data_IF_155386277758
#
_entry.id   IF_155386277758
#
_cell.length_a   1.000
_cell.length_b   1.000
_cell.length_c   1.000
_cell.angle_alpha   90.00
_cell.angle_beta   90.00
_cell.angle_gamma   90.00
#
_symmetry.space_group_name_H-M   'P 1'
#
loop_
_entity.id
_entity.type
_entity.pdbx_description
1 polymer ?
#
# COMPACT_ATOMS: atom_id res chain seq x y z
N UNK A 1 -19.80 -18.24 -0.78
CA UNK A 1 -18.97 -17.30 0.07
C UNK A 1 -18.68 -16.15 -1.54
N UNK A 2 -18.83 -15.04 -1.01
CA UNK A 2 -18.10 -14.03 -2.14
C UNK A 2 -17.10 -14.14 -2.40
N UNK A 3 -16.36 -13.91 -3.64
CA UNK A 3 -14.91 -13.79 -4.32
C UNK A 3 -13.85 -13.26 -3.27
N UNK A 4 -14.42 -12.12 -2.99
CA UNK A 4 -13.47 -11.41 -1.75
C UNK A 4 -13.35 -12.03 -0.29
N UNK A 5 -14.09 -12.69 0.05
CA UNK A 5 -14.10 -13.46 1.80
C UNK A 5 -13.27 -15.02 1.03
N UNK A 6 -13.45 -15.56 0.19
CA UNK A 6 -12.36 -16.90 -0.13
C UNK A 6 -11.16 -16.14 -0.68
N UNK A 7 -10.92 -15.28 -0.85
CA UNK A 7 -9.33 -14.25 -0.74
C UNK A 7 -8.66 -14.30 0.06
N UNK A 8 -9.86 -13.52 0.95
CA UNK A 8 -9.23 -13.30 2.46
C UNK A 8 -8.61 -14.79 3.29
N UNK A 9 -9.54 -15.91 3.17
CA UNK A 9 -8.95 -17.43 3.35
C UNK A 9 -8.45 -17.52 3.17
N UNK A 10 -8.02 -16.95 1.86
CA UNK A 10 -6.90 -18.16 0.71
C UNK A 10 -5.74 -17.62 1.22
N UNK A 11 -5.56 -15.85 1.43
CA UNK A 11 -4.10 -15.41 2.15
C UNK A 11 -4.25 -16.04 3.22
N UNK A 12 -4.79 -15.79 4.24
CA UNK A 12 -5.10 -16.58 5.81
C UNK A 12 -4.32 -18.37 5.86
N UNK A 13 -5.17 -19.09 4.32
CA UNK A 13 -4.82 -20.27 4.73
C UNK A 13 -2.99 -20.73 4.63
N UNK A 14 -2.48 -19.53 2.82
CA UNK A 14 -1.18 -19.22 2.69
C UNK A 14 0.08 -18.70 3.85
N UNK A 15 -0.65 -17.84 4.65
CA UNK A 15 -0.29 -17.71 6.12
C UNK A 15 0.25 -18.32 6.90
N UNK A 16 -0.82 -19.13 7.53
CA UNK A 16 -0.32 -20.57 8.60
C UNK A 16 0.26 -21.29 7.97
N UNK A 17 0.39 -21.65 6.82
CA UNK A 17 1.19 -23.13 6.17
C UNK A 17 2.64 -22.50 5.57
N UNK A 18 2.70 -20.88 5.77
CA UNK A 18 4.17 -20.29 5.79
C UNK A 18 4.45 -20.75 6.90
N UNK A 19 3.95 -19.94 7.97
CA UNK A 19 4.22 -20.09 9.60
C UNK A 19 4.71 -21.53 10.15
N UNK A 20 4.45 -22.48 9.69
CA UNK A 20 4.35 -23.87 9.76
C UNK A 20 5.72 -24.29 9.34
N UNK A 21 6.10 -23.72 8.12
CA UNK A 21 7.02 -24.32 7.42
C UNK A 21 8.26 -23.69 8.08
N UNK A 22 7.85 -22.31 8.69
CA UNK A 22 9.21 -21.56 9.16
C UNK A 22 9.45 -22.12 10.17
N UNK A 23 8.80 -22.57 11.07
CA UNK A 23 8.97 -22.88 12.30
C UNK A 23 8.93 -24.56 12.97
N UNK A 24 8.33 -25.00 12.19
CA UNK A 24 7.96 -26.83 12.20
C UNK A 24 9.86 -27.21 11.67
N UNK A 25 9.87 -28.23 13.10
CA UNK A 25 10.78 -29.03 12.90
C UNK A 25 10.33 -30.43 12.32
N UNK A 26 9.65 -30.98 12.53
CA UNK A 26 9.00 -32.64 12.54
C UNK A 26 8.80 -32.31 10.78
N UNK A 27 9.42 -33.59 10.35
CA UNK A 27 9.10 -34.12 8.70
C UNK A 27 7.07 -34.00 8.39
N UNK A 28 6.92 -35.03 9.14
CA UNK A 28 5.48 -34.91 8.74
C UNK A 28 4.52 -33.60 8.88
N UNK A 29 4.84 -32.72 9.74
CA UNK A 29 4.38 -31.52 9.78
C UNK A 29 4.67 -31.03 8.52
N UNK A 30 5.99 -30.87 8.68
CA UNK A 30 6.26 -29.73 7.33
C UNK A 30 6.05 -30.23 5.83
N UNK A 31 5.26 -31.74 5.38
CA UNK A 31 5.07 -32.55 4.81
C UNK A 31 3.14 -31.45 4.21
N UNK A 32 2.70 -31.58 5.63
CA UNK A 32 1.22 -31.28 5.35
C UNK A 32 1.20 -29.62 5.47
N UNK A 33 2.44 -28.91 5.79
CA UNK A 33 2.60 -27.36 5.68
C UNK A 33 2.63 -27.40 4.53
N UNK A 34 3.49 -27.87 3.63
CA UNK A 34 3.80 -27.82 2.19
C UNK A 34 2.44 -28.35 0.88
N UNK A 35 1.63 -29.36 1.41
CA UNK A 35 0.26 -29.45 1.00
C UNK A 35 -0.28 -27.90 1.17
N UNK A 36 -0.76 -28.13 2.33
CA UNK A 36 -1.70 -26.94 2.60
C UNK A 36 -0.92 -25.23 1.87
N UNK A 37 0.23 -25.07 1.80
CA UNK A 37 0.50 -24.21 0.54
C UNK A 37 0.06 -24.48 -0.41
N UNK A 38 0.67 -25.41 -1.35
CA UNK A 38 0.10 -25.92 -2.38
C UNK A 38 -1.79 -26.09 -2.64
N UNK A 39 -2.20 -26.59 -1.66
CA UNK A 39 -3.95 -25.89 -1.83
C UNK A 39 -4.27 -24.48 -1.99
N UNK A 40 -3.77 -23.81 -0.99
CA UNK A 40 -3.71 -22.17 -0.74
C UNK A 40 -3.63 -21.82 -2.54
N UNK A 41 -2.40 -21.88 -3.49
CA UNK A 41 -1.82 -21.70 -4.48
C UNK A 41 -3.08 -22.19 -5.50
N UNK A 42 -3.79 -23.10 -5.43
CA UNK A 42 -4.80 -23.78 -6.42
C UNK A 42 -6.02 -23.10 -5.78
N UNK A 43 -5.98 -22.37 -4.55
CA UNK A 43 -7.53 -21.98 -4.34
C UNK A 43 -7.40 -20.18 -5.16
N UNK A 44 -5.92 -19.54 -5.00
CA UNK A 44 -5.99 -18.78 -5.50
C UNK A 44 -6.54 -18.79 -7.04
N UNK A 45 -5.54 -19.67 -7.24
CA UNK A 45 -5.88 -20.07 -9.29
C UNK A 45 -7.26 -20.29 -9.49
N UNK A 46 -8.29 -20.51 -8.53
CA UNK A 46 -9.56 -20.48 -8.85
C UNK A 46 -10.25 -19.42 -8.55
N UNK A 47 -9.66 -18.53 -7.74
CA UNK A 47 -10.05 -17.15 -7.56
C UNK A 47 -9.61 -16.19 -8.56
N UNK A 48 -8.23 -16.09 -9.40
CA UNK A 48 -7.74 -15.53 -10.75
C UNK A 48 -7.16 -16.23 -11.79
N UNK A 49 -7.61 -16.13 -12.89
CA UNK A 49 -7.63 -16.66 -14.11
C UNK A 49 -6.06 -16.85 -14.54
N UNK A 50 -5.17 -17.00 -13.48
CA UNK A 50 -3.66 -16.68 -13.67
C UNK A 50 -2.90 -17.86 -13.30
N UNK A 51 -1.88 -18.29 -14.39
CA UNK A 51 -0.90 -19.03 -14.51
C UNK A 51 -0.64 -19.83 -13.06
N UNK A 52 -0.40 -21.20 -12.76
CA UNK A 52 -0.19 -21.39 -11.57
C UNK A 52 1.50 -21.13 -11.07
N UNK A 53 2.23 -20.88 -11.96
CA UNK A 53 4.11 -20.63 -11.97
C UNK A 53 3.71 -19.32 -11.09
N UNK A 54 3.02 -18.27 -11.76
CA UNK A 54 3.17 -17.08 -11.53
C UNK A 54 2.29 -16.78 -10.31
N UNK A 55 1.51 -17.75 -9.60
CA UNK A 55 0.86 -17.46 -8.39
C UNK A 55 2.37 -18.14 -7.36
N UNK A 56 2.51 -18.96 -7.38
CA UNK A 56 3.48 -19.40 -6.73
C UNK A 56 4.59 -18.22 -6.58
N UNK A 57 4.98 -17.74 -8.00
CA UNK A 57 5.96 -16.72 -7.59
C UNK A 57 5.88 -15.60 -7.05
N UNK A 58 4.30 -15.22 -7.46
CA UNK A 58 3.59 -14.27 -5.90
C UNK A 58 3.09 -13.69 -4.82
N UNK A 59 2.94 -15.45 -4.90
CA UNK A 59 2.09 -15.57 -3.51
C UNK A 59 2.74 -16.23 -2.64
N UNK A 60 3.32 -17.19 -2.86
CA UNK A 60 4.11 -18.75 -2.21
C UNK A 60 5.83 -18.60 -2.27
N UNK A 61 6.04 -17.65 -2.48
CA UNK A 61 7.58 -17.44 -2.50
C UNK A 61 8.50 -17.02 -1.24
N UNK A 62 8.01 -16.44 -0.48
CA UNK A 62 8.61 -16.02 0.51
C UNK A 62 9.39 -17.21 1.73
N UNK A 63 10.00 -16.56 2.22
CA UNK A 63 10.72 -17.51 3.90
C UNK A 63 10.31 -16.86 4.84
N UNK A 64 10.54 -17.74 5.92
CA UNK A 64 9.96 -17.01 7.26
C UNK A 64 8.65 -17.04 7.44
N UNK A 65 7.99 -16.34 8.72
CA UNK A 65 7.20 -15.74 8.89
C UNK A 65 6.12 -15.13 8.19
N UNK A 66 5.07 -15.18 7.44
CA UNK A 66 4.41 -14.04 6.27
C UNK A 66 3.48 -12.45 7.81
N UNK A 67 4.26 -12.05 6.93
CA UNK A 67 3.46 -10.22 7.87
C UNK A 67 2.75 -10.01 6.20
N UNK A 68 1.34 -8.83 6.64
CA UNK A 68 1.34 -7.73 5.66
C UNK A 68 2.57 -7.27 5.37
N UNK A 69 2.22 -6.98 4.00
CA UNK A 69 2.99 -5.77 3.66
C UNK A 69 3.16 -4.31 3.84
N UNK A 70 3.81 -3.41 3.84
CA UNK A 70 3.53 -2.24 4.11
C UNK A 70 3.95 -1.16 3.05
N UNK A 71 2.79 -0.62 2.68
CA UNK A 71 2.47 0.64 2.25
C UNK A 71 2.74 2.32 2.32
N UNK A 72 3.44 2.48 2.02
CA UNK A 72 3.47 4.74 2.94
C UNK A 72 3.19 5.93 1.77
N UNK A 73 2.08 6.37 2.32
CA UNK A 73 1.74 7.26 1.39
C UNK A 73 2.29 8.51 1.86
N UNK A 74 3.27 9.71 1.74
CA UNK A 74 3.13 10.96 1.44
C UNK A 74 2.21 11.73 1.69
N UNK A 75 2.33 12.16 2.83
CA UNK A 75 0.79 13.52 2.44
C UNK A 75 1.14 14.78 2.92
N UNK A 76 1.46 15.49 1.88
CA UNK A 76 1.97 16.52 1.70
C UNK A 76 0.95 17.70 0.95
N UNK A 77 0.56 18.65 2.03
CA UNK A 77 -0.10 20.05 2.14
C UNK A 77 0.84 21.38 1.62
N UNK A 78 -0.18 22.39 0.78
CA UNK A 78 0.34 23.36 0.73
C UNK A 78 -0.44 24.23 0.87
N UNK A 79 -0.17 25.18 2.32
CA UNK A 79 -1.24 25.89 3.20
C UNK A 79 -2.28 24.47 3.61
N UNK A 80 -3.51 25.20 3.90
CA UNK A 80 -4.72 24.19 4.84
C UNK A 80 -5.58 24.18 3.39
N UNK A 81 -5.57 23.82 2.51
CA UNK A 81 -6.49 23.70 1.46
C UNK A 81 -6.01 22.59 0.09
N UNK A 82 -4.83 22.56 0.03
CA UNK A 82 -3.96 21.75 -1.35
C UNK A 82 -3.18 20.65 -1.02
N UNK A 83 -3.85 19.36 -1.04
CA UNK A 83 -2.42 18.15 -1.22
C UNK A 83 -1.76 17.58 -2.62
N UNK A 84 -0.60 17.32 -2.34
CA UNK A 84 0.42 17.32 -3.44
C UNK A 84 0.12 15.48 -3.78
N UNK A 85 0.08 15.63 -5.18
CA UNK A 85 -0.21 14.31 -5.93
C UNK A 85 0.29 13.80 -7.01
N UNK A 86 0.73 12.44 -7.45
CA UNK A 86 1.23 12.21 -8.73
C UNK A 86 0.69 11.79 -9.64
N UNK A 87 0.67 11.62 -11.00
CA UNK A 87 0.54 11.08 -11.94
C UNK A 87 1.02 9.32 -12.42
N UNK A 88 0.23 8.31 -11.94
CA UNK A 88 1.23 7.31 -11.71
C UNK A 88 1.27 6.75 -13.40
N UNK A 89 2.51 6.49 -14.13
CA UNK A 89 2.26 6.18 -15.27
C UNK A 89 2.06 4.81 -15.59
N UNK A 90 2.34 3.82 -14.41
CA UNK A 90 2.21 2.27 -14.78
C UNK A 90 0.74 2.13 -14.72
N UNK A 91 -0.28 3.08 -14.08
CA UNK A 91 -1.58 2.81 -13.66
C UNK A 91 -2.46 3.84 -14.52
N UNK A 92 -1.76 4.17 -16.16
CA UNK A 92 -2.66 4.73 -16.92
C UNK A 92 -3.07 6.37 -16.58
N UNK A 93 -1.91 6.71 -15.79
CA UNK A 93 -1.55 8.08 -15.64
C UNK A 93 -2.92 8.47 -15.05
N UNK A 94 -3.24 8.00 -13.10
CA UNK A 94 -4.24 8.04 -12.50
C UNK A 94 -3.54 8.52 -11.36
N UNK A 95 -4.38 9.30 -10.99
CA UNK A 95 -3.72 9.99 -9.61
C UNK A 95 -3.64 9.63 -8.32
N UNK A 96 -2.49 9.84 -7.96
CA UNK A 96 -2.21 9.20 -6.40
C UNK A 96 -1.62 9.74 -5.43
N UNK A 97 -1.26 9.71 -3.89
CA UNK A 97 0.01 10.59 -3.04
C UNK A 97 0.91 9.54 -3.49
N UNK A 98 1.86 10.91 -2.98
CA UNK A 98 3.16 10.15 -3.28
C UNK A 98 3.75 9.12 -2.81
N UNK A 99 4.40 8.07 -2.91
CA UNK A 99 4.77 6.55 -2.48
C UNK A 99 4.55 5.73 -2.91
N UNK A 100 4.83 4.54 -2.17
CA UNK A 100 5.48 2.86 -2.07
C UNK A 100 5.75 1.95 -1.46
N UNK A 101 6.08 1.13 -1.38
CA UNK A 101 6.76 0.18 -0.75
C UNK A 101 7.16 0.36 0.84
N UNK A 102 6.87 0.05 1.92
CA UNK A 102 8.27 0.01 2.89
C UNK A 102 9.58 -0.99 2.40
N UNK A 103 10.52 -0.04 2.22
CA UNK A 103 11.76 -0.60 1.85
C UNK A 103 12.70 -1.31 2.69
N UNK A 104 13.12 -2.10 3.12
CA UNK A 104 13.41 -2.90 4.39
C UNK A 104 15.07 -1.93 4.31
N UNK A 105 15.18 -1.43 5.39
CA UNK A 105 15.86 -0.59 6.55
C UNK A 105 16.10 0.89 6.47
N UNK A 106 14.50 1.15 5.67
CA UNK A 106 14.20 2.39 5.94
C UNK A 106 13.43 1.90 7.29
N UNK A 107 12.77 3.35 7.53
CA UNK A 107 12.18 4.15 9.09
C UNK A 107 10.58 4.55 7.79
N UNK A 108 9.28 4.25 8.52
CA UNK A 108 8.25 4.53 7.51
C UNK A 108 8.48 5.71 7.25
N UNK A 109 9.30 6.97 7.99
CA UNK A 109 9.47 8.46 8.22
C UNK A 109 10.24 8.49 6.60
N UNK A 110 11.78 7.71 6.81
CA UNK A 110 12.72 8.00 5.41
C UNK A 110 11.76 7.27 4.45
N UNK A 111 11.21 6.47 4.45
CA UNK A 111 10.33 5.85 2.87
C UNK A 111 9.51 7.21 2.87
N UNK A 112 9.02 7.97 3.56
CA UNK A 112 8.25 9.00 2.72
C UNK A 112 8.90 9.91 2.52
N UNK A 113 9.62 10.16 3.08
CA UNK A 113 11.33 11.17 2.47
C UNK A 113 11.18 10.62 1.30
N UNK A 114 11.97 9.49 1.06
CA UNK A 114 12.61 9.34 0.00
C UNK A 114 11.93 9.42 -1.63
N UNK A 115 10.59 8.70 -1.14
CA UNK A 115 9.65 8.28 -2.05
C UNK A 115 8.99 10.32 -2.62
N UNK A 116 8.93 10.90 -1.93
CA UNK A 116 8.42 11.97 -2.14
C UNK A 116 9.44 12.69 -2.82
N UNK A 117 11.01 12.69 -2.78
CA UNK A 117 11.57 13.07 -3.18
C UNK A 117 11.86 12.31 -4.70
N UNK A 118 11.95 11.43 -4.86
CA UNK A 118 12.07 10.70 -6.06
C UNK A 118 11.21 10.86 -7.35
N UNK A 119 9.69 10.68 -6.39
CA UNK A 119 8.57 10.74 -7.68
C UNK A 119 8.38 12.72 -7.85
N UNK A 120 8.74 13.31 -6.82
CA UNK A 120 8.27 14.86 -6.78
C UNK A 120 9.66 15.76 -7.03
N UNK A 121 10.66 15.68 -6.38
CA UNK A 121 11.52 16.56 -6.69
C UNK A 121 11.48 17.34 -5.25
N UNK A 122 10.65 17.91 -4.26
CA UNK A 122 10.40 17.67 -3.27
C UNK A 122 11.23 17.35 -2.24
N UNK A 123 12.17 18.02 -1.35
CA UNK A 123 12.40 17.51 -0.16
C UNK A 123 11.92 17.79 1.03
N UNK A 124 11.39 16.93 1.80
CA UNK A 124 10.54 16.75 2.64
C UNK A 124 10.92 16.51 4.50
N UNK A 125 9.92 16.82 5.15
CA UNK A 125 10.58 16.07 6.42
C UNK A 125 9.23 15.53 6.89
N UNK A 126 9.03 14.25 7.28
CA UNK A 126 8.41 13.71 8.07
C UNK A 126 8.37 13.69 9.22
N UNK A 127 6.87 14.09 9.65
CA UNK A 127 6.53 14.39 10.90
C UNK A 127 5.44 13.97 12.06
N UNK A 128 4.99 12.96 11.36
CA UNK A 128 3.80 12.55 11.61
C UNK A 128 3.34 11.27 10.86
N UNK A 129 3.00 10.21 12.06
CA UNK A 129 1.81 9.00 10.99
C UNK A 129 0.02 10.04 11.42
N UNK A 130 -0.40 9.65 10.47
CA UNK A 130 -1.90 10.31 10.47
C UNK A 130 -2.77 8.79 10.36
N UNK A 131 -2.37 7.82 9.24
CA UNK A 131 -3.00 6.72 9.78
C UNK A 131 -2.71 5.43 9.59
N UNK A 132 -2.67 4.53 10.10
CA UNK A 132 -2.10 3.10 9.56
C UNK A 132 -3.40 2.10 9.37
N UNK A 133 -3.67 1.72 8.10
CA UNK A 133 -5.45 1.18 7.70
C UNK A 133 -4.54 -0.07 6.82
N UNK A 134 -5.79 -0.55 7.33
CA UNK A 134 -5.91 -2.52 6.85
C UNK A 134 -6.48 -1.90 5.14
N UNK A 135 -5.72 -2.10 4.14
CA UNK A 135 -6.14 -2.03 2.65
C UNK A 135 -7.46 -2.90 2.27
N UNK A 136 -7.76 -3.83 3.14
CA UNK A 136 -9.52 -4.97 3.11
C UNK A 136 -10.23 -3.71 3.05
N UNK A 137 -10.15 -3.09 4.70
CA UNK A 137 -11.51 -2.30 5.22
C UNK A 137 -11.47 -0.62 4.29
N UNK A 138 -11.63 -0.94 2.83
CA UNK A 138 -11.32 0.36 2.52
C UNK A 138 -11.60 -0.30 0.77
N UNK A 139 -12.33 0.67 0.20
CA UNK A 139 -12.72 0.35 -1.58
C UNK A 139 -12.18 0.23 -2.33
N UNK A 140 -10.92 -0.56 -1.92
CA UNK A 140 -9.60 -0.79 -2.73
C UNK A 140 -9.87 -2.11 -3.59
N UNK A 141 -9.69 -2.14 -4.88
CA UNK A 141 -9.34 -3.45 -5.84
C UNK A 141 -8.98 -4.77 -5.13
N UNK A 142 -9.39 -5.89 -5.30
CA UNK A 142 -8.77 -6.97 -4.66
C UNK A 142 -7.27 -6.85 -4.81
N UNK A 143 -6.65 -7.96 -4.24
CA UNK A 143 -5.46 -8.07 -3.89
C UNK A 143 -5.11 -9.43 -4.00
N UNK A 144 -3.61 -10.25 -4.25
CA UNK A 144 -3.69 -11.65 -3.38
C UNK A 144 -2.07 -11.44 -2.07
N UNK A 145 -1.93 -9.47 -2.50
CA UNK A 145 -1.21 -9.82 -0.82
C UNK A 145 -2.25 -9.05 0.11
N UNK A 146 -1.56 -8.97 1.07
CA UNK A 146 -2.42 -8.16 2.49
C UNK A 146 -1.85 -7.08 3.09
N UNK A 147 -1.82 -6.03 2.84
CA UNK A 147 -1.21 -4.78 2.72
C UNK A 147 -1.92 -4.03 4.07
N UNK A 148 -0.82 -3.41 4.71
CA UNK A 148 -1.27 -1.98 5.92
C UNK A 148 -0.89 -0.74 4.98
N UNK A 149 -1.39 0.24 4.97
CA UNK A 149 -0.99 1.69 4.37
C UNK A 149 -1.15 2.56 5.63
N UNK A 150 0.49 3.26 5.62
CA UNK A 150 0.48 3.78 6.52
C UNK A 150 0.72 5.33 5.80
N UNK A 151 0.08 6.51 6.77
CA UNK A 151 -0.15 7.97 5.72
C UNK A 151 0.36 8.57 6.70
N UNK A 152 1.42 9.17 5.97
CA UNK A 152 2.77 10.49 6.97
C UNK A 152 2.79 11.42 6.25
N UNK A 153 2.08 12.76 7.33
CA UNK A 153 2.58 13.83 6.96
C UNK A 153 4.38 14.36 6.82
N UNK A 154 3.82 14.73 5.93
CA UNK A 154 5.64 15.32 5.51
C UNK A 154 5.49 17.51 5.42
N UNK A 155 6.03 17.84 5.98
CA UNK A 155 6.49 19.05 5.52
C UNK A 155 7.41 19.51 4.32
N UNK A 156 7.43 20.69 3.41
CA UNK A 156 8.20 20.70 2.27
C UNK A 156 9.28 21.75 3.37
N UNK A 157 11.05 21.33 3.04
CA UNK A 157 11.79 22.17 4.05
C UNK A 157 12.68 22.73 2.37
N UNK A 158 12.29 21.69 1.09
CA UNK A 158 12.99 22.07 0.54
C UNK A 158 13.04 21.42 -1.02
N UNK A 159 13.91 21.30 -2.29
CA UNK A 159 13.60 21.13 -3.52
C UNK A 159 12.56 21.72 -4.47
N UNK A 160 12.48 21.59 -5.44
CA UNK A 160 11.62 22.07 -7.05
C UNK A 160 10.79 20.84 -7.30
N UNK A 161 9.41 21.35 -7.38
CA UNK A 161 8.54 20.39 -7.47
C UNK A 161 8.34 20.09 -9.48
N UNK A 162 9.35 18.75 -9.45
CA UNK A 162 9.11 18.34 -11.21
C UNK A 162 7.80 18.27 -11.55
N UNK A 163 7.88 18.58 -12.92
CA UNK A 163 6.66 17.91 -13.54
C UNK A 163 6.63 16.78 -14.50
N UNK A 164 7.97 15.97 -14.52
CA UNK A 164 8.44 15.08 -15.05
C UNK A 164 9.69 13.92 -13.77
N UNK A 165 9.18 12.47 -13.63
CA UNK A 165 10.12 11.72 -12.66
C UNK A 165 10.38 10.81 -13.56
N UNK A 166 11.28 9.56 -13.63
CA UNK A 166 11.50 8.48 -14.08
C UNK A 166 10.14 7.69 -13.80
N UNK A 167 9.49 7.75 -12.86
CA UNK A 167 8.35 7.29 -12.30
C UNK A 167 6.66 8.07 -12.67
N UNK A 168 6.75 8.90 -12.27
CA UNK A 168 5.55 9.61 -12.37
C UNK A 168 5.31 10.77 -13.74
N UNK A 169 4.67 10.75 -14.28
CA UNK A 169 4.44 11.84 -15.38
C UNK A 169 4.04 12.82 -14.95
N UNK A 170 3.88 13.45 -13.87
CA UNK A 170 3.37 14.74 -13.55
C UNK A 170 3.20 14.44 -11.75
N UNK A 171 3.48 15.78 -11.33
CA UNK A 171 2.79 16.68 -9.92
C UNK A 171 2.28 16.92 -9.61
N UNK A 172 1.32 17.87 -9.18
CA UNK A 172 0.40 19.20 -9.19
C UNK A 172 -0.06 18.86 -7.42
N UNK A 173 -0.73 19.65 -7.42
CA UNK A 173 -1.58 20.67 -6.35
C UNK A 173 -3.01 20.24 -6.34
N UNK A 174 -3.94 19.50 -6.15
CA UNK A 174 -4.94 19.45 -5.54
C UNK A 174 -6.02 20.08 -3.95
N UNK A 175 -6.79 20.91 -4.33
CA UNK A 175 -7.87 21.31 -3.18
C UNK A 175 -9.01 19.77 -3.49
N UNK A 176 -9.53 19.27 -2.05
CA UNK A 176 -10.12 18.10 -1.99
C UNK A 176 -11.30 18.01 -3.18
N UNK A 177 -11.87 19.24 -3.91
CA UNK A 177 -12.79 19.14 -4.57
C UNK A 177 -12.02 19.12 -6.24
N UNK A 178 -10.68 19.08 -6.67
CA UNK A 178 -10.48 18.72 -8.03
C UNK A 178 -9.93 17.36 -7.38
N UNK A 179 -9.51 16.92 -6.12
CA UNK A 179 -8.83 15.32 -6.29
C UNK A 179 -10.41 14.08 -6.22
N UNK A 180 -11.15 14.76 -5.79
CA UNK A 180 -12.33 13.83 -5.86
C UNK A 180 -13.09 14.17 -7.18
N UNK A 181 -12.59 14.78 -8.13
CA UNK A 181 -12.92 15.21 -9.58
C UNK A 181 -12.06 14.66 -9.97
N UNK A 182 -10.51 13.85 -9.93
CA UNK A 182 -9.72 13.13 -10.48
C UNK A 182 -10.01 11.82 -10.91
N UNK A 183 -9.40 11.18 -11.87
CA UNK A 183 -9.36 9.88 -11.72
C UNK A 183 -8.29 9.13 -10.61
N UNK A 184 -8.75 8.59 -9.65
CA UNK A 184 -7.88 8.56 -9.30
C UNK A 184 -7.28 6.87 -9.01
N UNK A 185 -6.34 6.33 -8.54
CA UNK A 185 -5.88 5.37 -9.02
C UNK A 185 -5.88 4.62 -7.49
N UNK A 186 -6.91 3.68 -7.31
CA UNK A 186 -7.99 3.73 -6.22
C UNK A 186 -7.45 2.24 -5.74
N UNK A 187 -5.96 1.93 -6.56
CA UNK A 187 -5.46 0.60 -5.77
C UNK A 187 -4.46 1.23 -4.61
N UNK A 188 -3.92 2.47 -5.04
CA UNK A 188 -2.91 3.12 -3.67
C UNK A 188 -3.50 4.33 -2.90
N UNK A 189 -5.09 5.04 -3.52
CA UNK A 189 -5.44 5.51 -2.81
C UNK A 189 -6.62 5.54 -3.11
N UNK A 190 -7.95 5.94 -2.12
CA UNK A 190 -9.45 5.94 -2.63
C UNK A 190 -9.65 7.40 -2.00
N UNK A 191 -11.19 7.80 -2.46
CA UNK A 191 -11.28 9.23 -2.34
C UNK A 191 -11.81 9.36 -0.99
N UNK A 192 -12.42 8.24 -0.05
CA UNK A 192 -12.54 8.61 1.56
C UNK A 192 -11.20 8.49 2.08
N UNK A 193 -9.89 7.83 1.71
CA UNK A 193 -8.95 8.27 2.39
C UNK A 193 -8.24 10.15 1.69
N UNK A 194 -8.68 10.17 1.01
CA UNK A 194 -8.18 11.53 0.70
C UNK A 194 -9.23 12.76 1.74
N UNK A 195 -10.44 12.14 1.62
CA UNK A 195 -11.15 13.02 2.60
C UNK A 195 -10.69 13.40 4.06
N UNK A 196 -10.19 11.79 4.51
CA UNK A 196 -9.65 11.82 5.66
C UNK A 196 -8.30 12.31 5.96
N UNK A 197 -7.50 12.81 4.84
CA UNK A 197 -6.16 13.65 4.93
C UNK A 197 -6.65 14.85 5.07
N UNK A 198 -7.83 15.18 4.37
CA UNK A 198 -7.98 16.83 4.68
C UNK A 198 -8.59 17.13 6.10
N UNK A 199 -9.36 15.70 6.84
CA UNK A 199 -9.64 15.80 7.69
C UNK A 199 -8.69 16.71 8.93
N UNK A 200 -7.27 15.96 9.06
CA UNK A 200 -6.24 16.33 9.66
C UNK A 200 -5.32 17.61 9.45
N UNK A 201 -5.96 18.16 8.60
CA UNK A 201 -5.76 19.77 8.01
C UNK A 201 -6.85 20.79 8.64
N UNK A 202 -8.22 20.30 8.99
CA UNK A 202 -9.37 20.91 9.77
C UNK A 202 -9.09 20.89 11.34
N UNK A 203 -8.81 19.60 11.65
CA UNK A 203 -8.37 19.45 12.97
C UNK A 203 -6.82 18.48 13.04
N UNK A 204 -6.09 19.68 13.69
CA UNK A 204 -4.20 18.70 13.67
C UNK A 204 -4.27 18.56 14.63
N UNK A 205 -5.49 18.20 16.13
CA UNK A 205 -5.28 17.53 16.94
C UNK A 205 -5.90 15.97 17.21
N UNK A 206 -6.45 16.21 15.75
CA UNK A 206 -7.05 14.50 15.70
C UNK A 206 -6.07 13.20 15.96
N UNK A 207 -6.75 12.47 16.52
CA UNK A 207 -5.90 11.08 16.80
C UNK A 207 -5.65 10.41 15.85
N UNK A 208 -4.42 9.87 15.56
CA UNK A 208 -4.53 9.07 14.64
C UNK A 208 -5.18 7.94 14.79
N UNK A 209 -5.80 7.71 12.96
CA UNK A 209 -6.31 6.50 12.82
C UNK A 209 -6.11 5.55 12.38
N UNK A 210 -6.41 4.28 13.10
CA UNK A 210 -5.83 2.36 12.68
C UNK A 210 -7.28 1.83 12.82
N UNK A 211 -7.27 0.92 11.56
CA UNK A 211 -8.46 0.04 11.34
C UNK A 211 -7.85 -1.68 12.86
#
# INVERSE_FOLDING_TARGET
MEAAELLVLTQRLQALAQAGLAYSTNAFDLERYEEIRGLSVRLLGEITDEPYEKIVQVFASETGYQTPKVDIRAVIFRGDSEILMVRETNDGGRWTLPGGWADVGYTPFETAEKEALEETGLIVKAVRLLALLDKRKHEHPAQPWYIYKAFIRCEMVGGELLQETAETGGARWFTLAEALGAELSVDRVTASQLELMFRFVEDPGMAVVCD
#
